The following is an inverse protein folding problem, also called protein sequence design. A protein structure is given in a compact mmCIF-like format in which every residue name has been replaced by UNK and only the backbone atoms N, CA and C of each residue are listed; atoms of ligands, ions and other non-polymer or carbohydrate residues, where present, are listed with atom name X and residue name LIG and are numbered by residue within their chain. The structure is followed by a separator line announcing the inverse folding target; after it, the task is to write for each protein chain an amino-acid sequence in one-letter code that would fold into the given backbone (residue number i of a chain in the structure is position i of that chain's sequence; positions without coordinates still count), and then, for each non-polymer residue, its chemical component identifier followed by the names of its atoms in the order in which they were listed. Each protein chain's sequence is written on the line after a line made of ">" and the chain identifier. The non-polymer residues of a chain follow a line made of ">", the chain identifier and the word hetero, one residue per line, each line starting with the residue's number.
data_IF_471615309292
#
_entry.id   IF_471615309292
#
_cell.length_a   1.000
_cell.length_b   1.000
_cell.length_c   1.000
_cell.angle_alpha   90.00
_cell.angle_beta   90.00
_cell.angle_gamma   90.00
#
_symmetry.space_group_name_H-M   'P 1'
#
loop_
_entity.id
_entity.type
_entity.pdbx_description
1 polymer ?
#
# COMPACT_ATOMS: atom_id res chain seq x y z
N UNK A 1 70.12 7.20 -14.62
CA UNK A 1 68.52 7.03 -14.74
C UNK A 1 67.59 7.32 -13.73
N UNK A 2 68.13 6.76 -12.58
CA UNK A 2 67.63 6.86 -11.02
C UNK A 2 67.14 7.84 -10.90
N UNK A 3 67.96 9.25 -11.01
CA UNK A 3 67.17 10.79 -10.50
C UNK A 3 66.11 11.21 -11.34
N UNK A 4 65.78 10.55 -12.82
CA UNK A 4 64.64 11.29 -13.29
C UNK A 4 63.31 10.28 -12.97
N UNK A 5 63.55 9.14 -11.86
CA UNK A 5 62.43 8.26 -11.57
C UNK A 5 62.10 9.18 -10.34
N UNK A 6 62.92 9.76 -9.39
CA UNK A 6 62.88 10.30 -8.63
C UNK A 6 61.66 11.81 -8.57
N UNK A 7 61.84 12.42 -9.69
CA UNK A 7 60.78 13.50 -10.44
C UNK A 7 59.91 12.96 -10.55
N UNK A 8 59.74 11.86 -10.79
CA UNK A 8 58.72 11.73 -11.71
C UNK A 8 57.51 10.98 -10.32
N UNK A 9 58.34 10.93 -9.44
CA UNK A 9 57.44 10.08 -8.25
C UNK A 9 57.09 11.73 -7.31
N UNK A 10 57.86 12.64 -7.25
CA UNK A 10 57.39 13.43 -6.53
C UNK A 10 56.36 14.58 -7.47
N UNK A 11 55.82 14.66 -8.59
CA UNK A 11 54.43 15.45 -9.72
C UNK A 11 53.84 14.31 -9.14
N UNK A 12 53.73 13.31 -8.85
CA UNK A 12 52.55 12.07 -8.72
C UNK A 12 51.83 12.25 -7.06
N UNK A 13 52.35 12.90 -6.34
CA UNK A 13 52.08 13.65 -5.08
C UNK A 13 51.82 15.14 -4.85
N UNK A 14 52.03 15.78 -6.06
CA UNK A 14 52.09 17.03 -5.95
C UNK A 14 50.56 17.37 -6.46
N UNK A 15 49.77 16.33 -6.47
CA UNK A 15 48.21 16.41 -7.30
C UNK A 15 47.19 16.03 -6.01
N UNK A 16 47.57 15.85 -4.71
CA UNK A 16 46.72 15.23 -3.75
C UNK A 16 46.31 16.57 -3.66
N UNK A 17 45.26 17.29 -3.84
CA UNK A 17 44.61 17.99 -3.75
C UNK A 17 43.14 17.75 -2.44
N UNK A 18 43.58 17.77 -1.53
CA UNK A 18 42.28 16.94 -0.22
C UNK A 18 41.41 18.12 -0.47
N UNK A 19 40.01 17.34 -0.55
CA UNK A 19 38.85 17.79 0.03
C UNK A 19 38.76 19.16 1.39
N UNK A 20 38.13 19.98 0.90
CA UNK A 20 38.49 21.38 1.78
C UNK A 20 36.74 20.89 2.58
N UNK A 21 36.99 21.45 4.21
CA UNK A 21 35.69 20.86 5.23
C UNK A 21 34.79 21.77 4.83
N UNK A 22 34.86 22.76 4.01
CA UNK A 22 33.66 24.05 3.62
C UNK A 22 33.05 23.74 2.23
N UNK A 23 33.68 23.16 1.85
CA UNK A 23 32.74 21.85 0.52
C UNK A 23 32.19 20.80 0.67
N UNK A 24 32.48 19.89 1.91
CA UNK A 24 31.85 18.97 2.65
C UNK A 24 30.64 19.54 3.16
N UNK A 25 30.46 20.70 3.83
CA UNK A 25 30.33 21.69 4.57
C UNK A 25 28.98 22.20 3.53
N UNK A 26 29.15 22.87 2.82
CA UNK A 26 28.08 23.04 1.92
C UNK A 26 27.20 22.17 1.33
N UNK A 27 27.88 21.05 0.77
CA UNK A 27 27.31 20.04 0.11
C UNK A 27 26.13 19.27 0.92
N UNK A 28 26.43 19.05 2.48
CA UNK A 28 25.47 18.59 3.62
C UNK A 28 24.22 19.65 3.96
N UNK A 29 24.92 20.78 4.29
CA UNK A 29 23.64 21.94 4.06
C UNK A 29 22.43 21.68 3.09
N UNK A 30 23.14 21.79 1.41
CA UNK A 30 22.10 21.61 0.57
C UNK A 30 21.09 20.20 0.63
N UNK A 31 21.88 19.17 1.38
CA UNK A 31 21.08 18.08 1.38
C UNK A 31 20.20 18.12 2.40
N UNK A 32 20.82 18.47 3.47
CA UNK A 32 19.43 18.61 4.74
C UNK A 32 18.46 19.81 3.84
N UNK A 33 18.55 21.10 3.34
CA UNK A 33 17.11 21.61 2.84
C UNK A 33 16.56 20.82 2.08
N UNK A 34 17.18 20.11 0.93
CA UNK A 34 16.54 19.29 -0.15
C UNK A 34 15.69 18.13 0.66
N UNK A 35 16.42 17.74 1.59
CA UNK A 35 15.58 16.35 2.75
C UNK A 35 14.55 16.82 3.54
N UNK A 36 14.80 17.98 3.66
CA UNK A 36 13.60 18.48 4.49
C UNK A 36 12.15 18.86 4.25
N UNK A 37 12.77 19.63 2.38
CA UNK A 37 11.60 19.67 1.71
C UNK A 37 10.72 17.91 1.36
N UNK A 38 11.36 17.21 0.41
CA UNK A 38 11.17 15.95 -0.13
C UNK A 38 10.58 15.08 1.17
N UNK A 39 10.94 14.98 2.21
CA UNK A 39 10.36 13.85 3.23
C UNK A 39 8.77 13.78 3.11
N UNK A 40 8.63 14.88 3.52
CA UNK A 40 7.27 15.50 4.20
C UNK A 40 6.31 14.94 2.59
N UNK A 41 7.14 15.18 1.36
CA UNK A 41 6.20 15.16 0.48
C UNK A 41 5.67 13.69 -0.12
N UNK A 42 6.95 12.77 0.52
CA UNK A 42 7.20 11.47 -0.32
C UNK A 42 6.21 10.98 1.24
N UNK A 43 6.21 10.79 2.45
CA UNK A 43 5.21 10.49 3.36
C UNK A 43 3.86 10.61 2.61
N UNK A 44 3.63 11.42 2.35
CA UNK A 44 2.19 11.67 1.89
C UNK A 44 1.72 11.37 0.83
N UNK A 45 2.31 11.13 -0.12
CA UNK A 45 2.36 10.44 -1.46
C UNK A 45 2.30 9.19 -1.13
N UNK A 46 2.71 8.35 -0.13
CA UNK A 46 3.15 7.25 0.14
C UNK A 46 2.03 6.63 0.56
N UNK A 47 1.42 6.91 1.67
CA UNK A 47 -0.36 7.46 2.06
C UNK A 47 -1.12 7.38 1.42
N UNK A 48 -1.08 7.85 -0.19
CA UNK A 48 -2.17 8.04 -0.83
C UNK A 48 -2.12 6.88 -1.78
N UNK A 49 -0.83 6.69 -2.08
CA UNK A 49 -0.68 5.40 -2.90
C UNK A 49 -1.49 3.77 -1.94
N UNK A 50 -1.18 3.75 -1.45
CA UNK A 50 -2.15 2.93 -0.23
C UNK A 50 -3.36 3.43 0.30
N UNK A 51 -3.62 4.11 -0.01
CA UNK A 51 -5.05 4.20 0.16
C UNK A 51 -5.60 4.05 -1.29
N UNK A 52 -5.22 4.39 -2.42
CA UNK A 52 -6.04 3.72 -3.56
C UNK A 52 -5.50 2.59 -4.00
N UNK A 53 -4.63 1.67 -3.29
CA UNK A 53 -4.25 0.24 -3.82
C UNK A 53 -5.54 -0.42 -2.84
N UNK A 54 -5.90 -0.02 -1.89
CA UNK A 54 -6.52 -0.63 -0.65
C UNK A 54 -8.17 -0.57 -1.74
N UNK A 55 -8.64 0.49 -2.38
CA UNK A 55 -9.55 0.62 -2.84
C UNK A 55 -9.75 -0.22 -4.01
N UNK A 56 -8.46 -0.05 -4.54
CA UNK A 56 -8.46 -1.44 -5.90
C UNK A 56 -8.30 -2.52 -5.57
N UNK A 57 -8.18 -2.98 -4.66
CA UNK A 57 -7.97 -4.52 -3.83
C UNK A 57 -9.28 -4.92 -3.82
N UNK A 58 -10.45 -4.14 -3.60
CA UNK A 58 -11.80 -3.78 -2.84
C UNK A 58 -12.52 -4.15 -4.09
N UNK A 59 -11.93 -3.17 -4.98
CA UNK A 59 -12.83 -3.55 -6.76
C UNK A 59 -12.63 -4.85 -7.33
N UNK A 60 -11.24 -5.05 -7.11
CA UNK A 60 -10.86 -6.80 -7.77
C UNK A 60 -11.64 -7.96 -6.75
N UNK A 61 -12.33 -7.59 -5.44
CA UNK A 61 -12.93 -8.65 -4.54
C UNK A 61 -14.15 -8.76 -4.82
N UNK A 62 -14.78 -7.05 -4.70
CA UNK A 62 -16.20 -6.87 -5.26
C UNK A 62 -16.34 -7.80 -6.95
N UNK A 63 -15.27 -7.37 -7.92
CA UNK A 63 -15.58 -8.09 -8.91
C UNK A 63 -16.09 -10.13 -9.30
N UNK A 64 -15.43 -10.43 -8.11
CA UNK A 64 -15.08 -11.52 -7.90
C UNK A 64 -16.45 -12.40 -7.27
N UNK A 65 -16.79 -11.67 -6.39
CA UNK A 65 -18.36 -11.36 -5.75
C UNK A 65 -19.44 -11.34 -6.33
N UNK A 66 -19.47 -10.68 -7.64
CA UNK A 66 -20.42 -10.53 -8.17
C UNK A 66 -20.78 -11.41 -9.68
N UNK A 67 -19.57 -11.98 -9.79
CA UNK A 67 -19.34 -13.09 -10.44
C UNK A 67 -20.13 -14.37 -10.25
N UNK A 68 -19.69 -14.57 -8.51
CA UNK A 68 -20.26 -15.79 -7.95
C UNK A 68 -21.41 -15.61 -7.81
N UNK A 69 -22.12 -14.38 -7.29
CA UNK A 69 -23.45 -14.16 -7.07
C UNK A 69 -24.21 -14.25 -8.11
N UNK A 70 -23.94 -14.26 -9.45
CA UNK A 70 -24.65 -14.27 -10.93
C UNK A 70 -24.52 -15.70 -11.28
N UNK A 71 -23.56 -16.21 -10.81
CA UNK A 71 -23.27 -17.56 -11.68
C UNK A 71 -23.79 -19.04 -10.83
N UNK A 72 -23.04 -18.76 -9.05
CA UNK A 72 -23.56 -19.77 -8.39
C UNK A 72 -24.40 -19.60 -6.89
N UNK A 73 -24.16 -18.09 -6.74
CA UNK A 73 -25.01 -17.62 -5.73
C UNK A 73 -26.39 -17.44 -6.14
N UNK A 74 -26.68 -17.56 -7.12
CA UNK A 74 -28.66 -17.36 -8.13
C UNK A 74 -28.77 -16.00 -6.66
N UNK A 75 -28.28 -14.86 -7.01
CA UNK A 75 -28.66 -13.76 -6.71
C UNK A 75 -27.99 -13.67 -5.10
N UNK A 76 -27.95 -14.58 -3.96
CA UNK A 76 -27.48 -14.61 -2.81
C UNK A 76 -25.75 -14.25 -2.56
N UNK A 77 -25.42 -13.03 -1.94
CA UNK A 77 -24.39 -13.28 -1.21
C UNK A 77 -23.69 -13.94 -0.17
N UNK A 78 -22.62 -14.68 -0.73
CA UNK A 78 -22.05 -15.74 0.21
C UNK A 78 -21.92 -15.84 1.44
N UNK A 79 -22.28 -16.20 2.57
CA UNK A 79 -22.01 -16.63 3.93
C UNK A 79 -20.80 -15.72 4.60
N UNK A 80 -20.69 -15.34 5.37
CA UNK A 80 -19.49 -14.96 6.10
C UNK A 80 -18.33 -15.99 6.16
N UNK A 81 -18.62 -16.97 6.34
CA UNK A 81 -17.63 -18.23 6.44
C UNK A 81 -16.87 -18.56 5.03
N UNK A 82 -17.66 -18.66 4.28
CA UNK A 82 -18.02 -18.89 2.64
C UNK A 82 -16.87 -17.76 1.73
N UNK A 83 -17.08 -16.56 1.89
CA UNK A 83 -16.51 -15.93 1.42
C UNK A 83 -15.25 -15.39 1.23
N UNK A 84 -13.99 -15.90 2.33
CA UNK A 84 -12.92 -15.87 1.76
C UNK A 84 -12.69 -17.56 0.88
N UNK A 85 -13.42 -18.16 0.61
CA UNK A 85 -13.17 -19.76 -0.24
C UNK A 85 -13.77 -18.70 -1.60
N UNK A 86 -14.86 -18.55 -1.78
CA UNK A 86 -15.09 -17.86 -3.25
C UNK A 86 -14.19 -16.63 -3.57
N UNK A 87 -13.48 -15.69 -2.81
CA UNK A 87 -12.39 -15.04 -3.30
C UNK A 87 -11.27 -15.79 -3.66
N UNK A 88 -10.74 -17.39 -2.77
CA UNK A 88 -9.72 -17.58 -3.39
C UNK A 88 -9.98 -18.50 -4.44
N UNK A 89 -11.29 -18.98 -4.71
CA UNK A 89 -11.76 -19.66 -5.90
C UNK A 89 -11.52 -18.85 -7.54
N UNK A 90 -11.75 -17.46 -6.90
CA UNK A 90 -11.78 -16.41 -7.79
C UNK A 90 -10.57 -15.80 -7.82
N UNK A 91 -9.24 -16.12 -7.23
CA UNK A 91 -7.95 -15.86 -7.86
C UNK A 91 -7.06 -15.02 -6.75
N UNK A 92 -8.31 -14.55 -5.80
CA UNK A 92 -7.55 -13.57 -4.66
C UNK A 92 -7.11 -14.03 -3.19
N UNK A 93 -6.46 -14.71 -3.12
CA UNK A 93 -5.77 -15.65 -2.15
C UNK A 93 -4.84 -14.81 -1.63
N UNK A 94 -5.24 -14.51 0.12
CA UNK A 94 -3.90 -14.61 1.43
C UNK A 94 -3.67 -12.70 1.07
N UNK A 95 -4.31 -12.06 0.72
CA UNK A 95 -4.64 -10.86 0.63
C UNK A 95 -4.82 -9.74 1.54
N UNK A 96 -3.39 -9.25 1.81
CA UNK A 96 -3.39 -8.15 3.12
C UNK A 96 -4.21 -6.71 2.46
N UNK A 97 -3.95 -5.75 3.65
CA UNK A 97 -4.27 -4.69 3.10
C UNK A 97 -2.99 -3.63 3.22
N UNK A 98 -3.43 -2.61 2.33
CA UNK A 98 -1.76 -1.31 2.20
C UNK A 98 -1.30 -1.55 3.61
N UNK A 99 -1.72 -1.64 4.86
CA UNK A 99 -0.86 -1.44 6.21
C UNK A 99 -0.78 -2.42 6.96
N UNK A 100 -0.68 -3.82 6.48
CA UNK A 100 0.03 -5.18 6.40
C UNK A 100 -1.54 -5.51 7.09
N UNK A 101 -2.58 -5.29 7.41
CA UNK A 101 -3.96 -5.24 8.16
C UNK A 101 -4.58 -6.75 7.36
N UNK A 102 -5.93 -6.87 7.80
CA UNK A 102 -6.68 -7.70 6.77
C UNK A 102 -8.06 -7.14 6.39
N UNK A 103 -8.73 -7.61 5.13
CA UNK A 103 -9.94 -7.62 4.65
C UNK A 103 -10.64 -8.07 6.02
N UNK A 104 -11.79 -7.68 5.67
CA UNK A 104 -13.18 -8.14 6.34
C UNK A 104 -14.34 -8.36 5.70
N UNK A 105 -14.98 -9.26 5.28
CA UNK A 105 -16.10 -9.39 4.37
C UNK A 105 -17.61 -9.63 5.50
N UNK A 106 -19.12 -8.81 5.04
CA UNK A 106 -20.01 -9.15 6.08
C UNK A 106 -20.83 -9.27 4.72
N UNK A 107 -21.61 -10.48 4.99
CA UNK A 107 -23.00 -10.33 4.26
C UNK A 107 -24.08 -9.44 4.94
N UNK A 108 -24.86 -8.56 4.60
CA UNK A 108 -25.64 -7.97 4.82
C UNK A 108 -27.31 -8.49 5.15
N UNK A 109 -27.98 -8.02 6.08
CA UNK A 109 -29.18 -8.72 6.07
C UNK A 109 -30.58 -9.35 5.41
N UNK A 110 -30.35 -8.61 3.60
CA UNK A 110 -30.55 -9.54 2.69
C UNK A 110 -29.99 -10.39 2.13
N UNK A 111 -30.43 -11.04 0.94
CA UNK A 111 -29.73 -12.23 0.50
C UNK A 111 -28.72 -11.35 -0.27
N UNK A 112 -28.90 -10.42 -1.28
CA UNK A 112 -27.81 -9.48 -2.12
C UNK A 112 -26.82 -8.86 -1.58
N UNK A 113 -26.84 -8.57 -0.19
CA UNK A 113 -26.00 -7.24 0.82
C UNK A 113 -25.04 -8.10 1.29
N UNK A 114 -23.71 -7.10 0.77
CA UNK A 114 -22.64 -7.72 1.28
C UNK A 114 -21.85 -6.32 1.18
N UNK A 115 -20.85 -6.30 2.40
CA UNK A 115 -19.55 -5.65 2.12
C UNK A 115 -18.15 -6.34 1.86
N UNK A 116 -17.14 -5.63 1.88
CA UNK A 116 -15.51 -5.94 2.36
C UNK A 116 -15.22 -4.98 2.29
N UNK A 117 -14.68 -4.79 3.96
CA UNK A 117 -13.48 -3.64 4.07
C UNK A 117 -11.80 -3.68 5.03
N UNK A 118 -11.31 -2.81 4.89
CA UNK A 118 -10.31 -2.67 5.99
C UNK A 118 -10.47 -1.29 6.80
N UNK A 119 -9.69 -1.22 7.76
CA UNK A 119 -9.78 -0.39 8.44
C UNK A 119 -8.12 0.09 8.83
N UNK A 120 -7.85 1.96 8.55
CA UNK A 120 -6.98 2.28 9.21
C UNK A 120 -6.69 3.22 9.59
N UNK A 121 -6.26 3.76 11.32
CA UNK A 121 -7.04 4.47 11.83
C UNK A 121 -8.08 4.51 12.92
N UNK A 122 -9.16 5.64 12.43
CA UNK A 122 -10.42 5.93 12.30
C UNK A 122 -11.04 5.75 10.54
N UNK A 123 -10.20 5.61 9.18
CA UNK A 123 -11.15 5.59 8.60
C UNK A 123 -11.44 3.89 7.90
N UNK A 124 -12.66 3.78 7.08
CA UNK A 124 -12.85 2.57 6.65
C UNK A 124 -12.44 2.64 5.20
N UNK A 125 -11.81 1.48 4.39
CA UNK A 125 -11.92 1.23 3.30
C UNK A 125 -13.09 0.33 2.90
N UNK A 126 -13.75 0.42 2.18
CA UNK A 126 -14.91 0.00 1.71
C UNK A 126 -15.64 -0.20 0.47
N UNK A 127 -16.02 -1.40 0.64
CA UNK A 127 -16.84 -1.62 -0.88
C UNK A 127 -18.36 -2.49 -0.52
N UNK A 128 -19.45 -1.93 -1.00
CA UNK A 128 -20.79 -2.83 -0.80
C UNK A 128 -21.28 -3.22 -2.11
N UNK A 129 -22.51 -4.14 -2.04
CA UNK A 129 -23.36 -3.97 -3.64
C UNK A 129 -23.70 -3.17 -4.09
N UNK A 130 -24.29 -1.72 -2.76
CA UNK A 130 -24.81 -1.39 -3.47
C UNK A 130 -23.92 -0.16 -4.38
N UNK A 131 -22.52 -0.42 -3.80
CA UNK A 131 -21.63 0.87 -4.84
C UNK A 131 -20.05 0.63 -4.72
N UNK A 132 -19.35 2.07 -5.28
CA UNK A 132 -17.99 1.63 -5.76
C UNK A 132 -17.00 1.91 -4.76
N UNK A 133 -16.18 1.06 -3.87
CA UNK A 133 -15.20 1.21 -3.63
C UNK A 133 -14.79 2.55 -3.10
N UNK A 134 -15.10 2.58 -1.35
CA UNK A 134 -14.87 4.43 -1.02
C UNK A 134 -14.42 4.59 0.16
N UNK A 135 -14.32 5.77 0.59
CA UNK A 135 -13.55 5.55 2.19
C UNK A 135 -14.23 6.51 3.03
N UNK A 136 -14.26 5.93 4.22
CA UNK A 136 -15.59 7.03 5.39
C UNK A 136 -15.30 6.39 6.79
N UNK A 137 -16.50 6.83 7.67
CA UNK A 137 -16.02 6.77 9.07
C UNK A 137 -16.57 5.26 9.54
N UNK A 138 -17.40 4.76 8.50
CA UNK A 138 -18.25 3.31 9.00
C UNK A 138 -18.70 2.95 7.58
N UNK A 139 -18.52 1.91 7.42
CA UNK A 139 -19.20 0.67 5.95
C UNK A 139 -20.38 0.79 6.25
N UNK A 140 -21.07 0.60 5.38
CA UNK A 140 -22.63 0.89 4.99
C UNK A 140 -23.47 -0.50 6.05
N UNK A 141 -23.03 -1.91 6.26
CA UNK A 141 -23.17 -2.84 6.85
C UNK A 141 -23.30 -3.00 8.55
N UNK A 142 -21.95 -2.07 8.69
CA UNK A 142 -21.43 -1.79 10.04
C UNK A 142 -19.98 -2.84 10.38
N UNK A 143 -19.88 -3.39 11.19
CA UNK A 143 -18.76 -4.43 11.47
C UNK A 143 -19.05 -5.71 12.39
N UNK A 144 -20.22 -6.02 12.68
CA UNK A 144 -20.51 -6.53 14.01
C UNK A 144 -21.05 -7.75 13.00
N UNK A 145 -20.05 -8.83 13.46
CA UNK A 145 -20.51 -10.01 13.05
C UNK A 145 -19.10 -10.19 11.83
N UNK A 146 -18.66 -9.67 10.96
CA UNK A 146 -18.07 -9.40 10.10
C UNK A 146 -16.66 -10.47 10.29
N UNK A 147 -16.59 -11.30 8.99
CA UNK A 147 -15.49 -12.54 9.42
C UNK A 147 -14.01 -12.00 8.81
N UNK A 148 -13.13 -12.16 9.38
CA UNK A 148 -11.49 -11.84 8.95
C UNK A 148 -11.34 -12.51 7.83
N UNK A 149 -11.27 -11.88 6.53
CA UNK A 149 -10.85 -12.94 5.30
C UNK A 149 -9.14 -14.16 5.55
N UNK A 150 -8.42 -13.14 5.67
CA UNK A 150 -7.32 -14.02 5.53
C UNK A 150 -6.35 -13.41 6.94
N UNK A 151 -5.38 -14.38 7.24
CA UNK A 151 -4.61 -13.79 8.97
C UNK A 151 -3.69 -12.45 8.52
#
# INVERSE_FOLDING_TARGET
>A
MLLRLAERMRRLRADERGFTLIELLVVVVIIGVLVGIALPRFLGQADKAKEKAALSDLRAMKSVLEVYIADEGNGVAPANTYAQAVLENGGIKNKKDPWAGSYYYLKGTSDDQYEIYCQHGTTYYYVSDASEPTSGTAPPYGTTGAQKLWP
#
